data_IF_507617747055
#
_entry.id   IF_507617747055
#
_cell.length_a   1.000
_cell.length_b   1.000
_cell.length_c   1.000
_cell.angle_alpha   90.00
_cell.angle_beta   90.00
_cell.angle_gamma   90.00
#
_symmetry.space_group_name_H-M   'P 1'
#
loop_
_entity.id
_entity.type
_entity.pdbx_description
1 polymer ?
#
# COMPACT_ATOMS: atom_id res chain seq x y z
N UNK A 1 43.02 49.56 26.23
CA UNK A 1 43.39 48.47 25.44
C UNK A 1 42.75 47.26 25.76
N UNK A 2 43.41 46.58 27.07
CA UNK A 2 43.74 45.03 27.52
C UNK A 2 42.18 44.66 28.02
N UNK A 3 41.35 45.53 28.47
CA UNK A 3 40.08 46.17 29.24
C UNK A 3 39.49 45.85 28.13
N UNK A 4 39.49 46.49 26.86
CA UNK A 4 38.78 46.12 25.54
C UNK A 4 38.93 44.69 24.94
N UNK A 5 39.69 44.36 24.53
CA UNK A 5 40.55 43.36 24.46
C UNK A 5 39.70 42.08 24.67
N UNK A 6 40.24 42.59 26.18
CA UNK A 6 39.78 40.58 27.06
C UNK A 6 37.64 40.78 26.68
N UNK A 7 37.24 42.00 26.57
CA UNK A 7 35.79 41.51 26.97
C UNK A 7 35.43 41.52 25.46
N UNK A 8 35.83 42.00 24.24
CA UNK A 8 35.42 41.70 22.86
C UNK A 8 35.86 39.86 22.55
N UNK A 9 36.89 39.79 23.12
CA UNK A 9 37.38 37.84 23.37
C UNK A 9 35.96 37.53 23.73
N UNK A 10 35.71 37.63 25.36
CA UNK A 10 34.86 36.68 25.63
C UNK A 10 33.64 36.50 25.52
N UNK A 11 32.68 38.18 24.59
CA UNK A 11 31.65 38.51 23.86
C UNK A 11 31.82 37.50 22.88
N UNK A 12 32.73 37.48 21.95
CA UNK A 12 32.78 36.79 20.84
C UNK A 12 32.92 35.22 20.88
N UNK A 13 33.83 34.59 22.13
CA UNK A 13 33.55 33.36 22.40
C UNK A 13 32.28 32.91 23.24
N UNK A 14 31.29 34.21 23.80
CA UNK A 14 30.33 33.42 24.36
C UNK A 14 28.94 33.36 23.45
N UNK A 15 29.07 34.44 22.60
CA UNK A 15 27.58 34.29 21.43
C UNK A 15 28.17 33.48 20.32
N UNK A 16 29.45 33.20 20.04
CA UNK A 16 29.87 31.79 19.08
C UNK A 16 29.57 30.74 19.25
N UNK A 17 29.47 30.71 20.84
CA UNK A 17 29.48 28.83 21.47
C UNK A 17 27.84 28.78 21.60
N UNK A 18 27.09 29.55 22.12
CA UNK A 18 25.53 29.91 22.75
C UNK A 18 25.44 29.79 20.91
N UNK A 19 24.81 30.49 20.25
CA UNK A 19 24.79 30.49 18.66
C UNK A 19 25.04 29.20 18.12
N UNK A 20 25.93 28.49 18.21
CA UNK A 20 26.28 27.41 17.45
C UNK A 20 25.98 26.14 18.05
N UNK A 21 25.85 25.97 19.40
CA UNK A 21 24.95 24.84 20.37
C UNK A 21 23.67 25.48 20.04
N UNK A 22 23.09 26.35 19.97
CA UNK A 22 21.91 26.36 20.11
C UNK A 22 20.91 26.24 18.75
N UNK A 23 21.72 27.00 17.56
CA UNK A 23 21.32 26.30 16.32
C UNK A 23 22.24 24.85 16.12
N UNK A 24 22.67 24.12 16.29
CA UNK A 24 22.90 23.08 15.89
C UNK A 24 21.92 22.27 16.53
N UNK A 25 21.84 22.23 18.07
CA UNK A 25 20.96 21.22 18.53
C UNK A 25 19.30 21.52 18.05
N UNK A 26 18.92 22.74 17.81
CA UNK A 26 17.52 22.90 17.24
C UNK A 26 17.17 22.78 15.91
N UNK A 27 18.58 23.09 15.04
CA UNK A 27 18.56 22.95 13.63
C UNK A 27 18.35 21.40 13.64
N UNK A 28 19.42 20.16 13.99
CA UNK A 28 19.23 18.96 13.95
C UNK A 28 18.22 18.38 14.55
N UNK A 29 17.79 18.84 16.20
CA UNK A 29 16.72 18.22 16.27
C UNK A 29 15.33 18.69 15.89
N UNK A 30 14.84 19.71 15.30
CA UNK A 30 13.87 20.34 14.76
C UNK A 30 13.70 19.76 12.90
N UNK A 31 15.05 19.48 12.31
CA UNK A 31 15.43 18.51 10.91
C UNK A 31 15.56 17.34 11.08
N UNK A 32 15.73 16.59 12.11
CA UNK A 32 15.53 14.89 12.50
C UNK A 32 14.15 14.53 12.98
N UNK A 33 13.78 15.27 13.44
CA UNK A 33 12.37 15.00 13.91
C UNK A 33 11.44 15.42 13.55
N UNK A 34 11.20 16.27 12.20
CA UNK A 34 10.47 16.48 10.90
C UNK A 34 10.21 15.82 9.98
N UNK A 35 11.58 15.50 9.41
CA UNK A 35 11.91 14.75 8.57
C UNK A 35 11.60 13.48 8.21
N UNK A 36 12.09 12.82 10.14
CA UNK A 36 12.10 11.43 10.45
C UNK A 36 9.87 11.38 10.10
N UNK A 37 9.59 12.36 11.26
CA UNK A 37 7.99 11.99 11.49
C UNK A 37 7.31 12.33 10.38
N UNK A 38 7.72 13.03 9.06
CA UNK A 38 7.15 13.31 7.92
C UNK A 38 7.09 12.26 6.84
N UNK A 39 8.24 11.78 6.63
CA UNK A 39 8.57 10.44 5.75
C UNK A 39 8.31 9.70 6.18
N UNK A 40 8.58 9.02 7.89
CA UNK A 40 8.00 7.65 8.08
C UNK A 40 5.83 7.68 7.83
N UNK A 41 5.58 8.89 8.74
CA UNK A 41 4.40 9.29 7.96
C UNK A 41 3.63 9.10 6.89
N UNK A 42 4.47 9.81 6.21
CA UNK A 42 3.88 10.19 4.48
C UNK A 42 4.30 8.84 4.08
N UNK A 43 5.25 8.04 3.90
CA UNK A 43 5.58 6.69 2.84
C UNK A 43 4.93 5.63 3.82
N UNK A 44 4.83 5.72 4.82
CA UNK A 44 4.08 3.99 5.44
C UNK A 44 2.70 4.72 5.52
N UNK A 45 2.33 5.58 5.67
CA UNK A 45 0.46 5.71 4.58
C UNK A 45 0.12 5.66 4.11
N UNK A 46 1.29 6.58 2.72
CA UNK A 46 0.90 6.10 1.30
C UNK A 46 1.16 4.70 0.87
N UNK A 47 2.79 4.46 1.10
CA UNK A 47 2.63 3.00 0.79
C UNK A 47 1.94 2.11 0.96
N UNK A 48 1.27 1.96 2.73
CA UNK A 48 0.26 0.44 3.06
C UNK A 48 -1.00 1.11 2.34
N UNK A 49 -1.25 2.33 2.28
CA UNK A 49 -2.52 2.69 1.99
C UNK A 49 -3.04 1.79 -0.03
N UNK A 50 -2.12 2.50 -0.34
CA UNK A 50 -2.28 2.20 -2.39
C UNK A 50 -1.47 1.20 -1.96
N UNK A 51 -0.80 0.61 -1.77
CA UNK A 51 -0.55 -1.41 -1.92
C UNK A 51 -1.71 -2.15 -1.79
N UNK A 52 -2.25 -1.70 -0.02
CA UNK A 52 -3.36 -2.28 0.05
C UNK A 52 -4.83 -2.16 -0.57
N UNK A 53 -5.02 -0.64 -0.93
CA UNK A 53 -5.85 -0.62 -1.56
C UNK A 53 -5.62 -1.45 -3.27
N UNK A 54 -4.78 -1.37 -3.64
CA UNK A 54 -4.35 -1.31 -5.08
C UNK A 54 -4.79 -2.87 -5.24
N UNK A 55 -3.73 -3.18 -4.42
CA UNK A 55 -3.69 -5.28 -4.18
C UNK A 55 -4.88 -5.76 -4.02
N UNK A 56 -5.29 -5.49 -2.95
CA UNK A 56 -6.76 -6.29 -2.58
C UNK A 56 -8.05 -5.46 -3.46
N UNK A 57 -8.14 -4.23 -3.92
CA UNK A 57 -8.41 -4.06 -5.23
C UNK A 57 -8.48 -4.69 -6.64
N UNK A 58 -7.17 -4.99 -6.92
CA UNK A 58 -7.20 -5.72 -8.11
C UNK A 58 -6.99 -7.00 -7.67
N UNK A 59 -6.64 -7.90 -6.94
CA UNK A 59 -6.82 -9.22 -6.24
C UNK A 59 -8.23 -9.55 -6.19
N UNK A 60 -8.68 -9.07 -5.48
CA UNK A 60 -10.59 -9.28 -5.26
C UNK A 60 -11.42 -9.17 -6.48
N UNK A 61 -11.15 -8.25 -7.58
CA UNK A 61 -11.68 -8.14 -8.95
C UNK A 61 -11.39 -9.25 -9.53
N UNK A 62 -9.76 -8.99 -10.07
CA UNK A 62 -9.33 -10.30 -10.39
C UNK A 62 -10.03 -11.33 -10.34
N UNK A 63 -9.75 -11.86 -9.24
CA UNK A 63 -9.77 -12.88 -8.72
C UNK A 63 -11.74 -13.52 -9.01
N UNK A 64 -12.32 -12.57 -8.35
CA UNK A 64 -13.45 -12.78 -8.30
C UNK A 64 -14.26 -13.22 -10.03
N UNK A 65 -13.65 -12.51 -11.00
CA UNK A 65 -13.71 -12.14 -12.08
C UNK A 65 -13.62 -13.25 -12.74
N UNK A 66 -12.48 -13.56 -12.93
CA UNK A 66 -12.06 -14.74 -13.55
C UNK A 66 -12.48 -16.24 -13.17
N UNK A 67 -12.90 -16.68 -11.54
CA UNK A 67 -13.22 -17.42 -10.84
C UNK A 67 -15.07 -17.59 -11.48
N UNK A 68 -15.50 -16.43 -11.16
CA UNK A 68 -16.81 -16.59 -11.19
C UNK A 68 -17.26 -16.84 -12.96
N UNK A 69 -16.56 -16.27 -13.67
CA UNK A 69 -16.64 -16.46 -15.65
C UNK A 69 -16.09 -18.34 -15.64
N UNK A 70 -14.82 -18.32 -14.80
CA UNK A 70 -14.75 -19.69 -15.75
C UNK A 70 -15.68 -20.61 -14.55
N UNK A 71 -15.59 -20.77 -13.56
CA UNK A 71 -16.53 -21.67 -12.72
C UNK A 71 -17.84 -21.63 -13.74
N UNK A 72 -18.71 -20.61 -13.48
CA UNK A 72 -20.15 -20.22 -13.96
C UNK A 72 -20.06 -20.66 -15.44
N UNK A 73 -19.02 -20.74 -16.50
CA UNK A 73 -18.82 -20.94 -17.34
C UNK A 73 -18.70 -22.58 -17.88
N UNK A 74 -17.45 -23.31 -16.97
CA UNK A 74 -17.16 -24.92 -17.41
C UNK A 74 -18.66 -25.52 -16.80
N UNK A 75 -18.51 -24.98 -15.29
CA UNK A 75 -20.08 -25.65 -14.47
C UNK A 75 -21.73 -25.51 -15.73
N UNK A 76 -21.84 -24.40 -16.36
CA UNK A 76 -23.09 -24.49 -17.50
C UNK A 76 -22.86 -25.12 -18.79
N UNK A 77 -21.46 -25.37 -19.14
CA UNK A 77 -20.86 -25.89 -20.15
C UNK A 77 -21.21 -27.63 -19.61
N UNK A 78 -20.67 -28.04 -18.75
CA UNK A 78 -21.07 -29.44 -18.23
C UNK A 78 -21.95 -29.92 -17.97
N UNK A 79 -23.05 -29.05 -16.97
CA UNK A 79 -24.04 -29.67 -17.16
C UNK A 79 -24.78 -29.82 -18.42
N UNK A 80 -24.65 -28.65 -19.10
CA UNK A 80 -25.51 -28.67 -20.53
C UNK A 80 -25.00 -29.92 -21.14
N UNK A 81 -24.27 -30.01 -21.35
CA UNK A 81 -23.96 -31.57 -21.90
C UNK A 81 -24.29 -32.76 -21.16
N UNK A 82 -24.10 -32.91 -19.66
CA UNK A 82 -24.46 -33.95 -19.12
C UNK A 82 -25.98 -34.17 -19.38
N UNK A 83 -26.75 -32.86 -19.12
CA UNK A 83 -28.28 -33.13 -19.52
C UNK A 83 -28.53 -33.75 -20.78
N UNK A 84 -27.64 -33.02 -21.73
CA UNK A 84 -28.00 -33.32 -23.24
C UNK A 84 -27.87 -35.02 -23.53
N UNK A 85 -26.55 -35.23 -22.92
CA UNK A 85 -25.95 -36.92 -23.33
C UNK A 85 -27.08 -37.49 -22.45
N UNK A 86 -27.61 -37.46 -21.02
CA UNK A 86 -28.55 -37.99 -20.28
C UNK A 86 -30.48 -38.15 -20.48
N UNK A 87 -30.57 -37.07 -21.70
CA UNK A 87 -31.90 -36.82 -22.37
C UNK A 87 -31.49 -37.86 -23.76
N UNK A 88 -30.39 -38.17 -24.20
CA UNK A 88 -29.71 -38.81 -25.24
C UNK A 88 -30.20 -40.15 -25.24
N UNK A 89 -29.73 -40.49 -23.96
CA UNK A 89 -29.05 -41.83 -23.44
C UNK A 89 -30.17 -42.63 -22.74
N UNK A 90 -30.72 -41.35 -21.57
CA UNK A 90 -32.01 -42.10 -20.47
C UNK A 90 -33.53 -41.82 -20.94
N UNK A 91 -33.11 -41.54 -22.04
CA UNK A 91 -34.58 -41.34 -23.31
C UNK A 91 -35.49 -43.26 -23.19
N UNK A 92 -36.50 -43.22 -22.38
CA UNK A 92 -37.17 -44.09 -22.47
C UNK A 92 -37.11 -44.87 -23.51
N UNK A 93 -36.38 -46.54 -23.31
CA UNK A 93 -36.71 -47.17 -24.42
C UNK A 93 -38.84 -47.90 -24.15
N UNK A 94 -38.87 -46.76 -24.84
CA UNK A 94 -40.82 -46.71 -25.08
C UNK A 94 -41.01 -45.56 -25.47
N UNK A 95 -40.95 -45.58 -26.62
CA UNK A 95 -42.16 -45.26 -28.02
C UNK A 95 -41.68 -45.50 -29.50
N UNK A 96 -42.02 -46.78 -30.18
CA UNK A 96 -42.90 -46.82 -31.00
C UNK A 96 -43.58 -46.07 -31.05
N UNK A 97 -43.92 -45.55 -32.68
CA UNK A 97 -45.30 -44.74 -33.04
C UNK A 97 -45.11 -43.48 -33.31
N UNK A 98 -44.44 -42.44 -34.28
CA UNK A 98 -44.83 -42.19 -35.50
C UNK A 98 -43.64 -41.83 -36.65
#
# INVERSE_FOLDING_TARGET
MYVCMYVCMYVCMYVCMYVCMYVCMYVCMYVCMYVCMYVCMYVCMYVCMYVCMYVCMYVCMYVCMYVCMYVCMYVCMYVCMYVCVCVRWGGPSNSSHL
#
